data_IF_627697780789
#
_entry.id   IF_627697780789
#
_cell.length_a   1.000
_cell.length_b   1.000
_cell.length_c   1.000
_cell.angle_alpha   90.00
_cell.angle_beta   90.00
_cell.angle_gamma   90.00
#
_symmetry.space_group_name_H-M   'P 1'
#
loop_
_entity.id
_entity.type
_entity.pdbx_description
1 polymer ?
#
# COMPACT_ATOMS: atom_id res chain seq x y z
N UNK A 1 23.07 -72.43 -32.95
CA UNK A 1 22.05 -70.70 -32.66
C UNK A 1 20.98 -71.10 -32.41
N UNK A 2 19.92 -71.51 -32.25
CA UNK A 2 19.05 -71.96 -31.57
C UNK A 2 18.81 -70.93 -30.44
N UNK A 3 20.10 -71.63 -29.30
CA UNK A 3 20.00 -71.10 -27.63
C UNK A 3 21.13 -69.90 -27.78
N UNK A 4 21.54 -69.43 -28.84
CA UNK A 4 21.76 -67.81 -28.83
C UNK A 4 20.51 -66.82 -28.87
N UNK A 5 19.83 -66.93 -30.04
CA UNK A 5 18.55 -66.26 -29.99
C UNK A 5 17.68 -66.28 -29.06
N UNK A 6 17.39 -67.16 -28.17
CA UNK A 6 16.92 -67.51 -26.89
C UNK A 6 16.63 -66.54 -25.92
N UNK A 7 18.24 -66.81 -25.61
CA UNK A 7 18.78 -65.89 -25.05
C UNK A 7 19.10 -64.24 -24.67
N UNK A 8 18.71 -63.94 -26.24
CA UNK A 8 18.78 -62.53 -26.51
C UNK A 8 17.03 -62.10 -26.40
N UNK A 9 16.34 -63.18 -26.94
CA UNK A 9 14.83 -62.96 -26.75
C UNK A 9 14.56 -62.63 -25.02
N UNK A 10 15.43 -63.37 -24.52
CA UNK A 10 14.40 -63.57 -22.48
C UNK A 10 15.30 -62.42 -21.87
N UNK A 11 16.18 -61.45 -22.48
CA UNK A 11 16.95 -60.34 -22.56
C UNK A 11 16.07 -59.07 -23.19
N UNK A 12 15.54 -59.06 -23.80
CA UNK A 12 14.60 -58.24 -24.57
C UNK A 12 12.98 -58.31 -23.96
N UNK A 13 12.51 -59.41 -23.38
CA UNK A 13 11.77 -59.05 -22.73
C UNK A 13 11.92 -58.58 -21.23
N UNK A 14 12.93 -58.61 -20.21
CA UNK A 14 13.18 -57.96 -19.61
C UNK A 14 13.49 -56.52 -19.41
N UNK A 15 13.71 -56.16 -20.35
CA UNK A 15 13.94 -54.40 -20.87
C UNK A 15 12.94 -53.36 -20.69
N UNK A 16 11.77 -53.80 -20.55
CA UNK A 16 10.70 -52.90 -20.49
C UNK A 16 10.27 -52.75 -18.73
N UNK A 17 10.81 -53.69 -17.78
CA UNK A 17 10.38 -53.81 -16.50
C UNK A 17 11.15 -52.40 -15.90
N UNK A 18 12.10 -51.68 -16.34
CA UNK A 18 13.11 -51.35 -15.80
C UNK A 18 12.67 -49.67 -15.75
N UNK A 19 11.65 -49.85 -17.19
CA UNK A 19 11.20 -48.23 -16.93
C UNK A 19 9.96 -47.73 -16.60
N UNK A 20 8.68 -48.84 -16.35
CA UNK A 20 7.85 -48.32 -15.49
C UNK A 20 8.16 -48.17 -14.11
N UNK A 21 9.50 -49.36 -13.54
CA UNK A 21 9.58 -48.99 -11.86
C UNK A 21 9.98 -47.38 -11.75
N UNK A 22 10.62 -47.02 -12.69
CA UNK A 22 11.32 -45.51 -12.34
C UNK A 22 9.91 -44.46 -12.30
N UNK A 23 9.13 -44.43 -13.32
CA UNK A 23 7.78 -44.25 -13.33
C UNK A 23 6.59 -43.92 -12.43
N UNK A 24 7.05 -45.11 -11.65
CA UNK A 24 5.90 -45.52 -10.18
C UNK A 24 6.64 -44.74 -8.99
N UNK A 25 7.88 -44.82 -9.09
CA UNK A 25 8.70 -44.15 -7.93
C UNK A 25 7.99 -42.76 -7.44
N UNK A 26 8.60 -42.12 -9.10
CA UNK A 26 8.53 -40.87 -9.32
C UNK A 26 6.87 -39.97 -8.93
N UNK A 27 6.13 -40.81 -9.02
CA UNK A 27 5.04 -40.54 -9.18
C UNK A 27 4.17 -40.74 -7.55
N UNK A 28 4.61 -41.65 -7.07
CA UNK A 28 5.04 -41.75 -5.37
C UNK A 28 5.52 -41.18 -4.66
N UNK A 29 6.81 -40.57 -5.12
CA UNK A 29 7.18 -39.41 -4.27
C UNK A 29 6.75 -38.07 -4.27
N UNK A 30 6.28 -37.40 -5.89
CA UNK A 30 5.18 -36.60 -6.00
C UNK A 30 3.95 -36.60 -5.11
N UNK A 31 3.48 -37.43 -4.79
CA UNK A 31 2.08 -37.90 -4.13
C UNK A 31 2.49 -37.68 -2.38
N UNK A 32 3.30 -37.81 -1.68
CA UNK A 32 4.13 -37.75 -0.54
C UNK A 32 4.19 -36.09 -0.72
N UNK A 33 4.70 -35.68 -1.51
CA UNK A 33 5.14 -33.89 -1.87
C UNK A 33 3.87 -33.14 -1.53
N UNK A 34 3.05 -33.67 -2.30
CA UNK A 34 1.83 -33.08 -2.22
C UNK A 34 0.54 -33.11 -1.05
N UNK A 35 0.55 -34.76 -0.25
CA UNK A 35 -0.02 -34.79 0.91
C UNK A 35 0.33 -34.03 1.96
N UNK A 36 2.05 -33.70 1.81
CA UNK A 36 2.67 -32.89 3.57
C UNK A 36 2.17 -31.77 3.02
N UNK A 37 2.25 -31.04 1.75
CA UNK A 37 1.65 -29.81 1.27
C UNK A 37 0.35 -29.54 1.94
N UNK A 38 -0.77 -30.53 1.87
CA UNK A 38 -1.86 -30.34 1.80
C UNK A 38 -2.16 -30.42 3.75
N UNK A 39 -1.59 -31.42 3.98
CA UNK A 39 -1.34 -31.65 5.82
C UNK A 39 -0.89 -30.34 6.29
N UNK A 40 0.06 -29.53 5.51
CA UNK A 40 0.74 -28.26 6.08
C UNK A 40 -0.71 -26.99 6.21
N UNK A 41 -1.39 -27.09 4.86
CA UNK A 41 -2.18 -25.84 4.52
C UNK A 41 -3.52 -25.98 5.10
N UNK A 42 -3.66 -27.20 5.64
CA UNK A 42 -4.77 -27.78 6.69
C UNK A 42 -4.42 -27.29 7.94
N UNK A 43 -3.01 -27.10 8.60
CA UNK A 43 -2.82 -27.01 10.02
C UNK A 43 -2.87 -25.57 9.89
N UNK A 44 -2.03 -24.90 9.11
CA UNK A 44 -1.59 -23.37 8.44
C UNK A 44 -2.50 -22.75 7.70
N UNK A 45 -3.64 -22.64 7.91
CA UNK A 45 -4.63 -21.64 6.71
C UNK A 45 -4.03 -20.45 6.33
N UNK A 46 -4.03 -20.30 5.40
CA UNK A 46 -3.84 -19.00 4.85
C UNK A 46 -5.12 -17.84 5.19
N UNK A 47 -4.78 -17.27 5.78
CA UNK A 47 -5.25 -15.97 5.91
C UNK A 47 -4.85 -14.43 5.32
N UNK A 48 -6.06 -13.60 5.28
CA UNK A 48 -5.78 -12.02 4.29
C UNK A 48 -6.21 -11.79 4.55
N UNK A 49 -6.13 -10.00 5.29
CA UNK A 49 -6.64 -8.91 5.56
C UNK A 49 -7.59 -8.40 4.12
N UNK A 50 -8.30 -7.72 4.03
CA UNK A 50 -8.14 -6.71 2.91
C UNK A 50 -8.99 -5.37 3.84
N UNK A 51 -8.24 -3.89 3.45
CA UNK A 51 -9.11 -2.54 4.11
C UNK A 51 -9.24 -2.16 2.78
N UNK A 52 -10.50 -1.40 3.30
CA UNK A 52 -10.92 -0.55 2.52
C UNK A 52 -11.76 0.85 3.72
N UNK A 53 -11.01 2.26 3.27
CA UNK A 53 -11.09 3.03 3.56
C UNK A 53 -11.94 4.39 2.68
N UNK A 54 -12.81 4.95 4.04
CA UNK A 54 -13.66 5.88 3.30
C UNK A 54 -13.18 7.27 2.14
N UNK A 55 -12.37 7.41 2.78
CA UNK A 55 -11.30 8.47 2.22
C UNK A 55 -9.90 7.91 1.75
N UNK A 56 -9.07 8.65 1.07
CA UNK A 56 -7.65 8.53 1.61
C UNK A 56 -6.79 9.42 2.27
N UNK A 57 -7.08 10.90 2.47
CA UNK A 57 -6.90 11.81 3.22
C UNK A 57 -7.38 11.90 4.48
N UNK A 58 -7.12 12.68 5.52
CA UNK A 58 -7.88 12.64 6.87
C UNK A 58 -7.42 13.81 7.44
N UNK A 59 -7.87 14.82 8.58
CA UNK A 59 -7.68 15.68 9.14
C UNK A 59 -7.25 14.52 10.79
N UNK A 60 -6.53 15.32 11.68
CA UNK A 60 -6.48 14.69 13.14
C UNK A 60 -7.77 14.78 13.74
N UNK A 61 -8.52 15.46 13.61
CA UNK A 61 -10.20 15.25 14.02
C UNK A 61 -11.20 14.29 13.31
N UNK A 62 -10.69 13.80 11.87
CA UNK A 62 -11.63 13.08 11.59
C UNK A 62 -11.59 11.95 12.26
N UNK A 63 -13.10 10.77 11.48
CA UNK A 63 -13.13 9.21 11.53
C UNK A 63 -12.96 8.90 10.19
N UNK A 64 -12.06 7.81 10.76
CA UNK A 64 -11.65 6.83 9.48
C UNK A 64 -12.83 5.45 9.90
N UNK A 65 -13.39 5.56 8.53
CA UNK A 65 -14.58 4.92 8.88
C UNK A 65 -13.52 3.65 7.49
N UNK A 66 -13.42 2.32 8.28
CA UNK A 66 -13.10 1.31 7.13
C UNK A 66 -14.12 0.25 7.35
N UNK A 67 -13.92 -0.74 6.31
CA UNK A 67 -14.45 -2.25 6.19
C UNK A 67 -13.36 -2.87 5.80
N UNK A 68 -13.31 -4.05 6.95
CA UNK A 68 -12.67 -4.82 6.55
C UNK A 68 -12.98 -6.63 5.84
N UNK A 69 -12.43 -7.20 4.77
CA UNK A 69 -12.26 -8.14 4.18
C UNK A 69 -11.59 -9.18 4.93
N UNK A 70 -12.10 -10.26 6.00
CA UNK A 70 -10.82 -10.99 5.97
C UNK A 70 -10.98 -12.68 4.95
N UNK A 71 -10.14 -13.42 3.93
CA UNK A 71 -10.02 -14.14 3.34
C UNK A 71 -9.06 -15.06 3.68
N UNK A 72 -9.93 -16.31 3.04
CA UNK A 72 -8.72 -17.50 2.82
C UNK A 72 -7.86 -17.56 1.82
N UNK A 73 -7.12 -18.41 1.62
CA UNK A 73 -5.80 -18.64 0.46
C UNK A 73 -6.77 -18.41 -1.05
N UNK A 74 -8.04 -18.67 -0.55
CA UNK A 74 -9.08 -19.05 -2.28
C UNK A 74 -9.71 -17.52 -2.64
N UNK A 75 -9.50 -16.94 -1.33
CA UNK A 75 -10.62 -15.13 -1.83
C UNK A 75 -12.24 -15.49 -1.26
N UNK A 76 -11.97 -16.57 -0.70
CA UNK A 76 -13.30 -16.76 0.05
C UNK A 76 -13.22 -16.56 1.57
N UNK A 77 -14.78 -16.22 2.60
CA UNK A 77 -14.69 -15.31 3.54
C UNK A 77 -13.82 -16.82 4.12
N UNK A 78 -13.12 -15.95 5.43
CA UNK A 78 -12.19 -16.86 6.19
C UNK A 78 -13.33 -17.38 7.55
N UNK A 79 -12.58 -18.61 7.91
CA UNK A 79 -13.34 -19.36 9.42
C UNK A 79 -12.49 -19.35 10.38
N UNK A 80 -11.43 -18.90 10.63
CA UNK A 80 -10.25 -18.96 11.37
C UNK A 80 -10.49 -18.10 12.31
N UNK A 81 -10.42 -16.43 11.81
CA UNK A 81 -10.38 -15.30 12.97
C UNK A 81 -11.67 -14.51 12.85
N UNK A 82 -12.39 -14.59 14.28
CA UNK A 82 -13.49 -13.69 14.58
C UNK A 82 -13.05 -12.50 15.06
N UNK A 83 -11.72 -11.89 14.97
CA UNK A 83 -11.11 -10.60 15.43
C UNK A 83 -10.20 -9.92 13.86
N UNK A 84 -10.57 -8.42 13.92
CA UNK A 84 -9.96 -8.35 12.95
C UNK A 84 -9.35 -6.75 13.98
N UNK A 85 -8.02 -6.30 13.96
CA UNK A 85 -7.00 -5.47 14.78
C UNK A 85 -6.90 -4.66 13.80
N UNK A 86 -7.19 -2.98 14.17
CA UNK A 86 -6.50 -2.09 13.21
C UNK A 86 -6.06 -0.94 13.69
N UNK A 87 -4.79 -0.28 13.50
CA UNK A 87 -3.69 0.19 14.22
C UNK A 87 -3.22 0.47 13.09
N UNK A 88 -3.01 2.59 13.99
CA UNK A 88 -2.43 3.68 13.59
C UNK A 88 -1.13 3.83 14.05
N UNK A 89 -0.02 3.28 13.48
CA UNK A 89 1.07 3.25 13.13
C UNK A 89 1.71 4.59 13.02
N UNK A 90 2.92 5.18 13.94
CA UNK A 90 3.48 6.59 12.88
C UNK A 90 4.53 6.40 12.30
N UNK A 91 5.27 7.61 12.31
CA UNK A 91 6.37 7.49 11.77
C UNK A 91 8.16 6.66 12.39
N UNK A 92 7.73 7.05 13.59
CA UNK A 92 8.90 6.17 14.34
C UNK A 92 8.43 4.41 14.57
N UNK A 93 7.40 4.10 14.04
CA UNK A 93 7.25 2.97 14.13
C UNK A 93 6.30 2.92 15.42
N UNK A 94 5.72 3.68 16.35
CA UNK A 94 4.75 2.90 17.54
C UNK A 94 3.22 3.39 17.17
N UNK A 95 2.75 2.09 17.77
CA UNK A 95 1.44 2.18 17.70
C UNK A 95 0.40 3.30 18.74
N UNK A 96 0.05 4.37 17.80
CA UNK A 96 -0.56 5.17 18.47
C UNK A 96 -2.32 5.19 18.39
N UNK A 97 -3.13 4.75 18.30
CA UNK A 97 -4.36 3.91 18.38
C UNK A 97 -4.19 2.34 17.67
N UNK A 98 -5.21 1.54 18.82
CA UNK A 98 -5.56 0.57 18.30
C UNK A 98 -6.88 0.30 18.22
N UNK A 99 -7.77 -0.18 17.45
CA UNK A 99 -9.50 -1.10 17.59
C UNK A 99 -8.99 -2.28 17.30
N UNK A 100 -9.50 -3.19 18.18
CA UNK A 100 -10.11 -4.82 17.57
C UNK A 100 -11.87 -4.65 17.75
N UNK A 101 -12.03 -5.17 16.07
CA UNK A 101 -13.71 -5.43 15.76
C UNK A 101 -14.20 -7.01 15.67
N UNK A 102 -15.48 -7.19 15.94
CA UNK A 102 -15.86 -8.41 15.36
C UNK A 102 -15.86 -8.73 13.73
N UNK A 103 -15.78 -10.17 13.46
CA UNK A 103 -15.52 -10.16 12.04
C UNK A 103 -17.05 -11.43 11.71
N UNK A 104 -17.91 -10.68 10.92
CA UNK A 104 -19.09 -11.91 10.84
C UNK A 104 -19.08 -12.26 9.31
N UNK A 105 -18.98 -13.37 9.30
CA UNK A 105 -19.02 -13.30 7.81
C UNK A 105 -17.51 -13.24 7.05
N UNK A 106 -16.52 -12.85 7.61
CA UNK A 106 -15.54 -12.57 6.94
C UNK A 106 -15.39 -11.12 6.39
N UNK A 107 -16.41 -10.48 6.81
CA UNK A 107 -16.65 -8.63 6.79
C UNK A 107 -16.85 -7.99 8.01
N UNK A 108 -15.85 -6.95 8.62
CA UNK A 108 -16.04 -6.06 9.56
C UNK A 108 -16.35 -4.50 9.10
N UNK A 109 -17.05 -4.00 9.77
CA UNK A 109 -16.98 -2.60 9.50
C UNK A 109 -16.81 -1.87 10.40
N UNK A 110 -15.84 -0.81 10.59
CA UNK A 110 -15.92 -0.40 12.18
C UNK A 110 -14.68 1.33 11.64
N UNK A 111 -14.32 1.84 13.01
CA UNK A 111 -14.41 3.47 13.04
C UNK A 111 -13.16 3.31 13.78
N UNK A 112 -12.04 4.52 13.82
CA UNK A 112 -10.90 5.26 13.92
C UNK A 112 -11.29 6.63 14.17
N UNK A 113 -11.48 7.25 15.68
CA UNK A 113 -11.66 8.40 15.96
C UNK A 113 -10.27 8.75 15.99
N UNK A 114 -9.88 9.89 15.38
CA UNK A 114 -8.55 10.80 15.30
C UNK A 114 -9.46 11.90 16.60
N UNK A 115 -7.65 11.98 17.09
CA UNK A 115 -7.78 12.78 18.18
C UNK A 115 -6.45 13.72 18.21
N UNK A 116 -7.06 14.90 17.81
CA UNK A 116 -6.11 15.79 17.79
C UNK A 116 -5.02 16.40 18.91
N UNK A 117 -5.31 15.67 20.27
CA UNK A 117 -4.16 15.57 21.24
C UNK A 117 -3.19 14.36 20.69
N UNK A 118 -3.48 13.46 20.33
CA UNK A 118 -2.98 11.96 20.15
C UNK A 118 -2.29 11.89 19.10
N UNK A 119 -2.85 12.44 17.82
CA UNK A 119 -2.72 12.10 16.60
C UNK A 119 -2.48 13.41 16.36
N UNK A 120 -1.12 13.90 15.72
CA UNK A 120 -0.26 15.07 15.19
C UNK A 120 -0.61 14.80 14.03
N UNK A 121 -0.36 16.27 13.26
CA UNK A 121 -0.21 16.11 11.51
C UNK A 121 1.51 15.23 11.58
N UNK A 122 1.29 14.42 10.34
CA UNK A 122 2.25 13.73 9.32
C UNK A 122 1.97 12.34 8.83
N UNK A 123 3.12 11.72 8.18
CA UNK A 123 2.41 10.39 7.92
C UNK A 123 2.43 9.18 9.13
N UNK A 124 1.15 8.38 8.83
CA UNK A 124 0.90 7.06 9.37
C UNK A 124 0.64 6.20 8.78
N UNK A 125 1.11 4.71 9.06
CA UNK A 125 0.50 3.05 8.74
C UNK A 125 -0.48 2.86 8.90
N UNK A 126 -1.74 2.84 8.45
CA UNK A 126 -3.04 2.02 8.88
C UNK A 126 -2.57 0.50 8.64
N UNK A 127 -2.63 -0.30 9.67
CA UNK A 127 -2.18 -1.41 9.85
C UNK A 127 -3.36 -2.89 9.86
N UNK A 128 -3.90 -3.49 9.29
CA UNK A 128 -4.96 -4.39 9.64
C UNK A 128 -4.75 -5.89 9.49
N UNK A 129 -4.98 -6.35 10.54
CA UNK A 129 -4.68 -7.94 10.58
C UNK A 129 -5.36 -8.80 11.70
N UNK A 130 -5.28 -10.10 11.62
CA UNK A 130 -6.03 -10.70 12.40
C UNK A 130 -4.68 -11.50 13.74
N UNK A 131 -5.27 -12.16 14.60
CA UNK A 131 -4.84 -12.53 15.66
C UNK A 131 -3.79 -13.43 14.87
N UNK A 132 -4.23 -14.71 14.21
CA UNK A 132 -3.82 -15.73 13.07
C UNK A 132 -2.68 -15.47 12.09
N UNK A 133 -2.66 -13.95 11.32
CA UNK A 133 -1.96 -13.84 10.70
C UNK A 133 -0.74 -13.14 11.67
N UNK A 134 -0.33 -13.08 12.48
CA UNK A 134 0.70 -12.75 13.39
C UNK A 134 2.03 -14.39 13.41
N UNK A 135 1.01 -15.34 13.31
CA UNK A 135 1.90 -16.71 13.20
C UNK A 135 2.78 -16.81 11.43
N UNK A 136 2.38 -15.58 10.68
CA UNK A 136 2.52 -15.89 9.14
C UNK A 136 3.78 -14.50 9.10
N UNK A 137 3.89 -13.30 10.25
CA UNK A 137 5.12 -12.61 10.45
C UNK A 137 3.74 -11.24 9.85
N UNK A 138 4.71 -9.57 10.00
CA UNK A 138 4.18 -9.13 9.83
C UNK A 138 3.82 -8.40 8.14
N UNK A 139 4.80 -8.79 7.05
CA UNK A 139 4.50 -9.52 5.94
C UNK A 139 2.90 -9.41 5.62
N UNK A 140 2.68 -10.81 6.14
CA UNK A 140 0.62 -11.09 6.15
C UNK A 140 -0.03 -9.53 6.23
N UNK A 141 0.76 -8.76 6.96
CA UNK A 141 -0.76 -7.68 7.57
C UNK A 141 -0.85 -6.86 5.96
N UNK A 142 -2.46 -6.55 6.02
CA UNK A 142 -2.44 -5.35 5.51
C UNK A 142 -2.00 -3.55 5.80
N UNK A 143 -1.27 -3.75 4.95
CA UNK A 143 -0.70 -1.92 5.56
C UNK A 143 -1.32 -0.84 4.43
N UNK A 144 -1.22 0.79 4.91
CA UNK A 144 -1.85 1.66 3.75
C UNK A 144 -1.14 2.61 4.44
N UNK A 145 -0.47 3.18 3.42
CA UNK A 145 0.42 5.40 4.12
C UNK A 145 -1.22 5.91 3.99
N UNK A 146 -1.27 6.48 5.02
CA UNK A 146 -2.19 7.55 5.29
C UNK A 146 -1.25 8.78 5.87
N UNK A 147 -1.50 9.99 4.98
CA UNK A 147 -0.86 11.58 5.60
C UNK A 147 -2.46 11.88 6.48
N UNK A 148 -1.89 12.58 7.85
CA UNK A 148 -2.92 13.37 8.40
C UNK A 148 -2.78 14.60 8.37
N UNK A 149 -3.59 15.29 8.23
CA UNK A 149 -3.13 17.02 8.02
C UNK A 149 -3.40 17.26 9.62
N UNK A 150 -3.01 18.66 10.44
CA UNK A 150 -3.71 18.96 11.31
C UNK A 150 -4.53 19.88 11.20
N UNK A 151 -5.36 19.79 11.67
CA UNK A 151 -6.20 21.07 11.68
C UNK A 151 -6.01 22.50 12.16
N UNK A 152 -5.55 22.66 11.84
CA UNK A 152 -5.36 24.64 11.15
C UNK A 152 -6.07 24.85 10.81
N UNK A 153 -6.33 26.21 10.68
CA UNK A 153 -7.64 26.57 9.99
C UNK A 153 -7.77 27.42 8.60
N UNK A 154 -6.41 27.10 8.03
CA UNK A 154 -6.42 27.31 6.87
C UNK A 154 -5.97 26.26 5.75
N UNK A 155 -6.51 25.01 5.91
CA UNK A 155 -6.83 23.94 4.86
C UNK A 155 -7.23 24.24 3.98
N UNK A 156 -6.08 24.60 3.09
CA UNK A 156 -6.43 25.02 1.11
C UNK A 156 -6.08 23.85 0.17
N UNK A 157 -6.44 23.91 -0.60
CA UNK A 157 -6.73 23.39 -1.76
C UNK A 157 -5.52 24.26 -3.43
N UNK A 158 -4.55 23.06 -3.41
CA UNK A 158 -3.56 23.98 -4.16
C UNK A 158 -3.52 23.04 -5.46
N UNK A 159 -4.21 23.36 -6.74
CA UNK A 159 -3.99 22.70 -7.97
C UNK A 159 -2.86 23.50 -8.91
N UNK A 160 -1.78 22.45 -9.48
CA UNK A 160 -0.61 22.90 -9.94
C UNK A 160 -0.77 22.42 -11.36
N UNK A 161 -0.45 23.30 -12.37
CA UNK A 161 -0.28 22.77 -13.75
C UNK A 161 1.84 23.10 -13.79
N UNK A 162 2.37 22.12 -14.20
CA UNK A 162 3.61 22.82 -14.47
C UNK A 162 4.53 22.13 -15.99
N UNK A 163 4.48 23.24 -17.23
CA UNK A 163 5.41 23.24 -18.32
C UNK A 163 6.44 23.50 -18.24
N UNK A 164 7.66 22.36 -18.66
CA UNK A 164 8.86 22.98 -18.54
C UNK A 164 9.29 22.82 -20.29
N UNK A 165 10.05 23.41 -20.72
CA UNK A 165 10.57 23.92 -21.94
C UNK A 165 11.88 24.54 -21.76
N UNK A 166 13.15 23.58 -22.26
CA UNK A 166 14.71 23.58 -22.10
C UNK A 166 14.38 24.53 -20.15
N UNK A 167 15.50 25.47 -20.01
CA UNK A 167 15.70 26.45 -18.98
C UNK A 167 14.41 26.68 -17.97
N UNK A 168 13.11 27.11 -18.90
CA UNK A 168 12.28 27.98 -18.49
C UNK A 168 11.04 26.96 -17.62
N UNK A 169 10.06 27.14 -16.69
CA UNK A 169 9.36 26.58 -16.22
C UNK A 169 8.51 27.73 -15.81
N UNK A 170 7.42 26.94 -16.71
CA UNK A 170 5.63 27.80 -16.00
C UNK A 170 5.16 26.88 -15.35
N UNK A 171 4.81 27.61 -14.05
CA UNK A 171 4.02 27.19 -13.54
C UNK A 171 2.46 27.96 -13.04
N UNK A 172 1.15 27.03 -13.12
CA UNK A 172 -0.08 27.87 -12.97
C UNK A 172 -0.48 27.15 -11.59
N UNK A 173 -0.84 27.71 -10.99
CA UNK A 173 -1.12 27.69 -9.15
C UNK A 173 -2.62 28.02 -9.33
N UNK A 174 -3.78 27.20 -8.70
CA UNK A 174 -4.87 28.07 -7.94
C UNK A 174 -5.26 27.24 -7.04
N UNK A 175 -5.48 28.30 -5.92
CA UNK A 175 -5.71 28.30 -4.47
C UNK A 175 -7.21 28.51 -4.49
N UNK A 176 -7.37 27.25 -4.09
CA UNK A 176 -9.04 27.06 -3.34
C UNK A 176 -9.27 26.85 -1.86
N UNK A 177 -10.13 27.36 -0.98
CA UNK A 177 -10.55 27.16 0.04
C UNK A 177 -11.30 25.80 0.40
N UNK A 178 -11.10 25.66 1.24
CA UNK A 178 -11.65 23.40 1.75
C UNK A 178 -13.19 23.42 0.78
N UNK A 179 -13.88 24.45 0.80
CA UNK A 179 -15.07 24.49 0.36
C UNK A 179 -15.11 24.24 -1.51
N UNK A 180 -13.69 24.59 -1.94
CA UNK A 180 -13.53 24.73 -3.49
C UNK A 180 -13.83 25.99 -4.32
N UNK A 181 -14.40 27.23 -3.14
CA UNK A 181 -14.52 28.64 -3.94
C UNK A 181 -12.70 28.69 -3.68
N UNK A 182 -12.41 29.70 -5.01
CA UNK A 182 -10.81 30.81 -5.20
C UNK A 182 -10.84 31.33 -4.04
N UNK A 183 -10.05 31.05 -3.58
CA UNK A 183 -8.94 32.41 -2.83
C UNK A 183 -8.34 33.68 -3.18
N UNK A 184 -9.04 34.72 -3.23
CA UNK A 184 -9.39 35.88 -4.13
C UNK A 184 -8.81 36.58 -3.80
N UNK A 185 -7.77 37.31 -4.51
CA UNK A 185 -7.26 38.71 -4.45
C UNK A 185 -6.14 38.54 -2.72
N UNK A 186 -5.84 37.45 -2.88
CA UNK A 186 -4.35 37.31 -1.33
C UNK A 186 -3.76 37.35 -2.11
N UNK A 187 -2.85 38.07 -0.99
CA UNK A 187 -1.23 38.58 -1.53
C UNK A 187 -0.71 37.03 -0.49
N UNK A 188 0.02 36.95 -1.54
CA UNK A 188 1.15 35.34 -0.99
C UNK A 188 2.66 35.69 -1.54
N UNK A 189 3.46 35.24 -0.52
CA UNK A 189 4.65 34.98 -0.98
C UNK A 189 5.49 33.49 -1.58
N UNK A 190 5.67 33.43 -2.96
CA UNK A 190 6.40 31.88 -2.95
C UNK A 190 7.61 32.10 -3.43
N UNK A 191 7.90 31.30 -2.64
CA UNK A 191 9.88 30.95 -2.85
C UNK A 191 9.78 29.46 -3.43
N UNK A 192 10.94 29.47 -3.91
CA UNK A 192 11.47 27.93 -4.76
C UNK A 192 12.83 28.08 -4.05
N UNK A 193 12.95 27.01 -3.19
CA UNK A 193 13.98 26.40 -2.61
C UNK A 193 14.14 25.06 -3.07
N UNK A 194 15.97 25.09 -2.73
CA UNK A 194 16.03 23.75 -3.28
C UNK A 194 17.31 23.39 -1.93
N UNK A 195 16.83 22.63 -0.73
CA UNK A 195 17.57 22.39 0.47
C UNK A 195 17.26 23.69 1.28
N UNK A 196 18.12 24.45 1.65
CA UNK A 196 18.13 25.37 2.47
C UNK A 196 18.33 26.66 1.51
N UNK A 197 18.54 26.32 0.52
CA UNK A 197 18.74 27.79 -0.41
C UNK A 197 17.43 28.03 -0.81
N UNK A 198 17.38 29.34 -0.82
CA UNK A 198 15.99 29.94 -1.83
C UNK A 198 16.65 30.30 -3.22
N UNK A 199 16.43 29.93 -4.02
CA UNK A 199 16.60 30.58 -5.60
C UNK A 199 15.77 31.49 -6.06
N UNK A 200 14.55 31.57 -5.86
CA UNK A 200 13.45 32.42 -5.86
C UNK A 200 12.31 32.85 -4.96
N UNK A 201 12.54 34.13 -4.95
CA UNK A 201 11.16 34.61 -3.69
C UNK A 201 10.24 35.67 -4.93
N UNK A 202 9.50 35.55 -4.81
CA UNK A 202 8.23 36.33 -4.92
C UNK A 202 6.94 36.63 -4.52
N UNK A 203 6.41 37.86 -4.80
CA UNK A 203 5.17 38.27 -4.23
C UNK A 203 4.06 38.77 -5.58
N UNK A 204 2.63 37.66 -5.01
CA UNK A 204 2.10 37.65 -6.39
C UNK A 204 0.78 37.72 -5.76
N UNK A 205 -0.50 38.67 -6.13
CA UNK A 205 -1.63 38.62 -5.39
C UNK A 205 -2.60 37.51 -6.60
N UNK A 206 -3.52 36.69 -5.71
CA UNK A 206 -4.22 35.59 -6.33
C UNK A 206 -5.12 36.29 -7.34
N UNK A 207 -5.75 35.96 -8.57
CA UNK A 207 -7.07 36.64 -8.95
C UNK A 207 -8.45 36.52 -8.91
N UNK A 208 -9.12 36.57 -9.19
CA UNK A 208 -10.86 36.70 -9.02
C UNK A 208 -10.93 34.70 -9.18
N UNK A 209 -10.11 34.15 -9.79
CA UNK A 209 -10.58 32.92 -10.24
C UNK A 209 -9.30 31.92 -8.71
N UNK A 210 -8.66 32.33 -8.17
CA UNK A 210 -7.35 32.08 -6.98
C UNK A 210 -6.11 31.77 -7.96
N UNK A 211 -5.62 32.22 -8.62
CA UNK A 211 -4.78 31.35 -9.40
C UNK A 211 -4.15 32.79 -9.63
N UNK A 212 -2.37 32.02 -9.54
CA UNK A 212 -1.37 32.75 -10.14
C UNK A 212 -0.14 32.03 -10.81
N UNK A 213 0.24 32.90 -11.61
CA UNK A 213 1.34 31.76 -12.59
C UNK A 213 2.39 32.87 -12.75
N UNK A 214 3.56 31.89 -12.72
CA UNK A 214 4.64 31.64 -12.32
C UNK A 214 5.66 31.72 -13.19
N UNK A 215 6.33 32.04 -13.78
CA UNK A 215 7.60 31.84 -14.84
C UNK A 215 8.77 31.85 -14.71
N UNK A 216 9.94 31.00 -14.40
CA UNK A 216 11.33 31.54 -13.99
C UNK A 216 12.16 30.07 -14.58
N UNK A 217 13.86 30.89 -14.57
CA UNK A 217 14.60 29.69 -15.34
C UNK A 217 15.27 28.96 -13.98
N UNK A 218 15.78 27.68 -14.00
CA UNK A 218 16.03 26.49 -13.32
C UNK A 218 17.40 27.10 -13.96
N UNK A 219 17.51 27.44 -12.05
CA UNK A 219 19.20 27.75 -12.12
C UNK A 219 20.16 26.33 -11.98
N UNK A 220 21.09 26.65 -13.44
CA UNK A 220 22.14 25.50 -13.82
C UNK A 220 22.64 24.44 -12.83
N UNK A 221 22.84 25.25 -11.17
CA UNK A 221 23.35 24.80 -10.06
C UNK A 221 22.81 23.90 -9.14
N UNK A 222 21.72 23.99 -9.85
CA UNK A 222 20.22 23.29 -8.69
C UNK A 222 20.09 22.07 -9.72
N UNK A 223 20.12 20.75 -8.53
CA UNK A 223 19.68 19.50 -8.99
C UNK A 223 17.86 20.10 -9.12
N UNK A 224 17.11 19.73 -10.53
CA UNK A 224 16.27 19.94 -10.86
C UNK A 224 15.14 19.06 -10.05
N UNK A 225 15.71 17.94 -9.46
CA UNK A 225 14.85 16.89 -8.71
C UNK A 225 14.56 17.39 -7.20
N UNK A 226 15.23 18.11 -6.82
CA UNK A 226 15.34 19.06 -5.08
C UNK A 226 15.08 20.14 -4.94
N UNK A 227 13.90 20.67 -6.18
CA UNK A 227 13.14 22.09 -6.01
C UNK A 227 12.11 22.18 -5.32
N UNK A 228 11.90 22.86 -4.43
CA UNK A 228 10.31 22.55 -3.78
C UNK A 228 9.92 24.18 -3.94
N UNK A 229 8.25 24.13 -4.54
CA UNK A 229 8.05 25.40 -4.36
C UNK A 229 7.03 25.76 -3.03
N UNK A 230 7.32 26.67 -2.27
CA UNK A 230 6.40 27.02 -0.82
C UNK A 230 5.90 28.40 -1.24
#
# INVERSE_FOLDING_TARGET
>A
MRALFFRIYLILLMLPCAGFAQQIANVAAANRIIANVDSFLRRMPIEKVFTHTDRPYYSNTDTIWLKNYVLNGLLEYSKQSGVVYAELVNDTGRVVMQQAMPVFTGVNWGQIILDSTIVSEGNYTLRTYTNWMQNMGAESFYTQQLYINGTDENNRRVNAGILARQDTVQTSLQILEADGSPLRLQDMQLLLTGGRKTWFKEKRQTDLEGKVNLNFIVPKNASAGNLTLI
#
